data_IF_671674559677
#
_entry.id   IF_671674559677
#
_cell.length_a   1.000
_cell.length_b   1.000
_cell.length_c   1.000
_cell.angle_alpha   90.00
_cell.angle_beta   90.00
_cell.angle_gamma   90.00
#
_symmetry.space_group_name_H-M   'P 1'
#
loop_
_entity.id
_entity.type
_entity.pdbx_description
1 polymer ?
#
# COMPACT_ATOMS: atom_id res chain seq x y z
N UNK A 1 -33.57 -21.67 52.13
CA UNK A 1 -31.89 -21.51 52.38
C UNK A 1 -31.71 -20.38 50.75
N UNK A 2 -31.29 -19.42 50.83
CA UNK A 2 -31.10 -18.51 50.29
C UNK A 2 -29.34 -18.94 48.83
N UNK A 3 -29.86 -19.35 48.03
CA UNK A 3 -28.78 -20.08 46.81
C UNK A 3 -27.99 -18.55 46.87
N UNK A 4 -26.58 -18.59 47.32
CA UNK A 4 -25.71 -17.44 46.83
C UNK A 4 -25.60 -17.43 45.54
N UNK A 5 -25.35 -17.22 44.39
CA UNK A 5 -25.17 -16.95 43.15
C UNK A 5 -23.66 -16.69 43.38
N UNK A 6 -22.68 -17.22 43.47
CA UNK A 6 -20.90 -16.78 42.94
C UNK A 6 -21.23 -15.87 41.49
N UNK A 7 -21.14 -14.80 41.34
CA UNK A 7 -20.90 -13.75 40.30
C UNK A 7 -19.18 -13.84 40.22
N UNK A 8 -18.85 -14.86 39.42
CA UNK A 8 -17.62 -15.07 38.79
C UNK A 8 -17.43 -13.35 37.73
N UNK A 9 -16.42 -12.30 38.79
CA UNK A 9 -16.52 -11.52 38.12
C UNK A 9 -15.47 -11.70 37.01
N UNK A 10 -15.72 -11.27 35.55
CA UNK A 10 -14.79 -11.91 34.73
C UNK A 10 -14.00 -11.09 34.80
N UNK A 11 -12.33 -11.77 34.30
CA UNK A 11 -11.30 -10.95 34.47
C UNK A 11 -11.04 -9.56 33.82
N UNK A 12 -10.82 -8.15 34.57
CA UNK A 12 -10.40 -7.53 33.51
C UNK A 12 -9.15 -8.25 32.72
N UNK A 13 -9.52 -8.03 31.13
CA UNK A 13 -7.99 -8.09 30.23
C UNK A 13 -7.66 -7.36 30.92
N UNK A 14 -5.63 -7.54 31.42
CA UNK A 14 -4.77 -6.81 31.74
C UNK A 14 -4.62 -5.79 30.26
N UNK A 15 -5.28 -4.62 30.54
CA UNK A 15 -4.97 -3.43 29.04
C UNK A 15 -3.48 -3.42 28.19
N UNK A 16 -2.67 -3.64 29.29
CA UNK A 16 -1.06 -3.82 29.18
C UNK A 16 -0.55 -4.80 27.99
N UNK A 17 -1.24 -6.35 28.42
CA UNK A 17 -1.08 -7.23 27.56
C UNK A 17 -1.58 -7.21 26.40
N UNK A 18 -3.04 -6.31 25.99
CA UNK A 18 -3.24 -6.05 24.59
C UNK A 18 -2.51 -5.22 23.57
N UNK A 19 -2.55 -4.37 24.46
CA UNK A 19 -1.22 -3.35 23.76
C UNK A 19 -0.15 -3.95 22.99
N UNK A 20 0.40 -4.85 24.16
CA UNK A 20 2.17 -5.41 23.86
C UNK A 20 1.88 -6.58 22.64
N UNK A 21 0.79 -7.22 22.55
CA UNK A 21 0.20 -8.12 21.70
C UNK A 21 -0.22 -7.20 20.27
N UNK A 22 -0.69 -6.43 20.50
CA UNK A 22 -1.01 -5.44 19.13
C UNK A 22 0.39 -4.85 18.74
N UNK A 23 1.13 -4.71 18.94
CA UNK A 23 2.21 -3.69 18.78
C UNK A 23 3.51 -5.10 18.03
N UNK A 24 3.18 -6.08 19.20
CA UNK A 24 3.94 -7.63 18.28
C UNK A 24 3.47 -8.05 17.01
N UNK A 25 2.28 -7.90 16.86
CA UNK A 25 1.66 -8.55 15.60
C UNK A 25 1.72 -6.94 14.74
N UNK A 26 2.08 -5.75 14.46
CA UNK A 26 2.24 -4.97 13.98
C UNK A 26 3.38 -5.06 13.43
N UNK A 27 4.57 -5.26 14.51
CA UNK A 27 6.28 -5.35 13.77
C UNK A 27 6.11 -6.09 13.00
N UNK A 28 6.00 -7.45 13.54
CA UNK A 28 5.68 -9.04 12.63
C UNK A 28 5.24 -8.87 11.49
N UNK A 29 3.89 -7.82 11.14
CA UNK A 29 3.36 -7.68 10.09
C UNK A 29 4.00 -6.46 9.16
N UNK A 30 5.14 -5.69 9.45
CA UNK A 30 6.29 -5.10 8.93
C UNK A 30 7.48 -5.67 8.80
N UNK A 31 7.76 -6.64 9.07
CA UNK A 31 8.70 -7.65 9.15
C UNK A 31 8.65 -8.53 8.09
N UNK A 32 7.37 -9.39 8.11
CA UNK A 32 6.89 -10.07 7.12
C UNK A 32 6.48 -9.09 5.82
N UNK A 33 6.22 -8.29 5.65
CA UNK A 33 6.11 -7.77 4.22
C UNK A 33 7.66 -7.18 4.26
N UNK A 34 8.55 -7.36 4.57
CA UNK A 34 9.52 -6.45 3.85
C UNK A 34 10.08 -8.00 3.62
N UNK A 35 10.60 -8.58 4.47
CA UNK A 35 11.35 -10.16 4.33
C UNK A 35 11.01 -10.84 3.12
N UNK A 36 9.32 -11.23 3.13
CA UNK A 36 8.46 -12.04 2.16
C UNK A 36 8.17 -11.24 0.47
N UNK A 37 8.29 -9.82 0.65
CA UNK A 37 8.22 -9.13 -0.25
C UNK A 37 9.55 -8.70 -0.96
N UNK A 38 10.53 -7.90 -0.45
CA UNK A 38 12.01 -7.86 -0.55
C UNK A 38 12.13 -9.47 -1.47
N UNK A 39 12.10 -10.72 -0.88
CA UNK A 39 12.18 -11.98 -1.16
C UNK A 39 11.57 -12.87 -2.48
N UNK A 40 10.26 -12.01 -3.11
CA UNK A 40 9.66 -12.15 -4.10
C UNK A 40 10.07 -10.79 -5.29
N UNK A 41 10.16 -9.70 -4.90
CA UNK A 41 10.95 -8.66 -5.54
C UNK A 41 12.21 -8.99 -5.96
N UNK A 42 12.96 -9.70 -5.43
CA UNK A 42 14.27 -10.08 -5.85
C UNK A 42 14.16 -10.92 -6.71
N UNK A 43 13.61 -12.18 -6.85
CA UNK A 43 13.46 -13.19 -7.88
C UNK A 43 12.77 -12.97 -8.66
N UNK A 44 11.63 -11.96 -8.43
CA UNK A 44 11.47 -11.46 -9.80
C UNK A 44 11.98 -10.43 -10.56
N UNK A 45 12.88 -9.80 -10.56
CA UNK A 45 14.13 -9.22 -10.96
C UNK A 45 14.99 -10.02 -11.49
N UNK A 46 15.25 -10.69 -10.50
CA UNK A 46 17.13 -11.96 -11.11
C UNK A 46 16.14 -12.53 -12.08
N UNK A 47 14.61 -13.30 -12.46
CA UNK A 47 14.14 -13.65 -13.34
C UNK A 47 13.95 -13.01 -14.61
N UNK A 48 13.56 -11.60 -14.26
CA UNK A 48 14.18 -10.64 -15.55
C UNK A 48 15.06 -10.53 -16.10
N UNK A 49 16.23 -10.32 -15.65
CA UNK A 49 17.58 -9.75 -15.34
C UNK A 49 18.15 -10.91 -16.16
N UNK A 50 17.97 -12.40 -16.09
CA UNK A 50 18.83 -13.67 -16.67
C UNK A 50 18.37 -14.27 -17.55
N UNK A 51 16.99 -14.12 -17.42
CA UNK A 51 16.48 -15.06 -18.43
C UNK A 51 15.98 -14.21 -20.06
N UNK A 52 17.28 -14.43 -20.68
CA UNK A 52 16.97 -13.71 -22.13
C UNK A 52 15.44 -13.59 -22.92
N UNK A 53 14.65 -14.47 -22.72
CA UNK A 53 13.20 -14.98 -23.23
C UNK A 53 12.58 -14.40 -22.53
N UNK A 54 12.44 -13.55 -21.27
CA UNK A 54 12.03 -12.39 -20.51
C UNK A 54 12.21 -10.96 -20.76
N UNK A 55 13.12 -10.33 -21.80
CA UNK A 55 13.90 -8.98 -22.10
C UNK A 55 12.71 -8.09 -23.14
N UNK A 56 11.58 -9.22 -22.86
CA UNK A 56 11.01 -8.07 -23.78
C UNK A 56 10.00 -7.20 -23.13
N UNK A 57 9.71 -5.90 -23.74
CA UNK A 57 8.53 -5.06 -22.90
C UNK A 57 7.16 -6.02 -22.30
N UNK A 58 6.84 -6.70 -23.49
CA UNK A 58 6.00 -7.34 -23.04
C UNK A 58 5.79 -8.19 -21.65
N UNK A 59 7.33 -8.90 -21.70
CA UNK A 59 7.23 -9.69 -20.37
C UNK A 59 7.55 -9.21 -19.24
N UNK A 60 7.73 -8.13 -19.21
CA UNK A 60 8.11 -6.96 -17.80
C UNK A 60 6.59 -7.10 -17.10
N UNK A 61 5.41 -6.69 -18.17
CA UNK A 61 4.05 -6.94 -17.31
C UNK A 61 3.12 -8.33 -17.58
N UNK A 62 4.06 -9.83 -18.29
CA UNK A 62 3.49 -10.92 -18.21
C UNK A 62 4.37 -11.66 -17.41
N UNK A 63 3.36 -12.06 -15.86
CA UNK A 63 4.34 -12.84 -15.48
C UNK A 63 3.41 -14.56 -15.52
N UNK A 64 2.92 -14.61 -16.98
CA UNK A 64 2.32 -15.50 -17.75
C UNK A 64 2.63 -16.94 -16.56
N UNK A 65 1.41 -17.58 -16.15
CA UNK A 65 1.15 -18.55 -15.29
C UNK A 65 2.09 -19.85 -16.15
N UNK A 66 3.23 -20.38 -15.82
CA UNK A 66 3.73 -21.20 -16.38
C UNK A 66 2.62 -22.82 -16.04
N UNK A 67 2.62 -23.29 -17.04
CA UNK A 67 2.05 -24.81 -17.02
C UNK A 67 3.44 -25.18 -17.07
N UNK A 68 3.54 -26.00 -15.89
CA UNK A 68 4.88 -27.17 -15.78
C UNK A 68 4.72 -28.06 -16.55
N UNK A 69 4.79 -28.15 -17.49
CA UNK A 69 4.92 -29.26 -18.78
C UNK A 69 6.16 -29.77 -18.75
N UNK A 70 6.29 -31.20 -17.92
CA UNK A 70 7.81 -31.73 -17.85
C UNK A 70 7.65 -33.03 -16.71
N UNK A 71 7.95 -34.43 -17.68
CA UNK A 71 7.91 -35.45 -16.84
C UNK A 71 8.05 -35.95 -15.85
N UNK A 72 9.01 -35.38 -15.13
CA UNK A 72 9.40 -35.92 -13.56
C UNK A 72 9.20 -34.89 -12.13
N UNK A 73 8.40 -35.54 -11.53
CA UNK A 73 7.77 -34.70 -10.42
C UNK A 73 9.25 -34.60 -9.05
N UNK A 74 9.68 -33.97 -9.07
CA UNK A 74 10.93 -33.42 -8.30
C UNK A 74 10.18 -32.44 -7.22
N UNK A 75 9.46 -32.89 -5.80
CA UNK A 75 9.08 -32.40 -5.26
C UNK A 75 9.69 -30.93 -5.16
N UNK A 76 11.08 -30.98 -4.40
CA UNK A 76 11.88 -29.81 -4.60
C UNK A 76 11.74 -28.76 -5.59
N UNK A 77 11.53 -29.40 -7.07
CA UNK A 77 11.02 -28.10 -8.05
C UNK A 77 9.54 -27.65 -8.05
N UNK A 78 8.99 -28.20 -7.06
CA UNK A 78 7.60 -27.94 -7.03
C UNK A 78 7.26 -26.83 -5.59
N UNK A 79 8.34 -27.30 -4.63
CA UNK A 79 8.57 -26.45 -3.82
C UNK A 79 8.87 -24.96 -4.18
N UNK A 80 10.28 -24.89 -4.70
CA UNK A 80 10.66 -23.81 -5.60
C UNK A 80 9.74 -23.06 -6.20
N UNK A 81 9.28 -23.82 -7.23
CA UNK A 81 7.70 -22.93 -7.88
C UNK A 81 6.97 -22.11 -7.33
N UNK A 82 6.63 -23.35 -6.05
CA UNK A 82 5.30 -22.27 -5.20
C UNK A 82 6.09 -21.17 -4.17
N UNK A 83 6.93 -21.00 -3.65
CA UNK A 83 7.74 -20.11 -2.73
C UNK A 83 7.67 -18.84 -2.83
N UNK A 84 7.78 -18.50 -4.63
CA UNK A 84 7.19 -17.09 -4.92
C UNK A 84 5.89 -16.51 -4.73
N UNK A 85 5.07 -17.46 -5.40
CA UNK A 85 3.62 -17.02 -5.06
C UNK A 85 3.51 -16.66 -3.47
N UNK A 86 3.74 -17.71 -2.66
CA UNK A 86 3.58 -17.66 -0.99
C UNK A 86 4.17 -16.40 -0.94
N UNK A 87 5.57 -16.17 -0.94
CA UNK A 87 6.08 -15.20 -0.39
C UNK A 87 5.24 -13.83 -0.68
N UNK A 88 4.59 -13.71 -2.08
CA UNK A 88 3.68 -12.33 -2.25
C UNK A 88 2.61 -12.16 -1.76
N UNK A 89 1.97 -13.28 -1.28
CA UNK A 89 1.18 -13.67 -0.53
C UNK A 89 1.21 -13.14 1.12
N UNK A 90 2.07 -14.06 1.89
CA UNK A 90 2.66 -13.38 3.20
C UNK A 90 3.11 -12.16 3.38
N UNK A 91 3.44 -11.91 2.52
CA UNK A 91 3.92 -9.82 2.00
C UNK A 91 2.77 -9.51 2.65
N UNK A 92 1.65 -9.38 1.23
CA UNK A 92 0.68 -8.76 1.55
C UNK A 92 -0.53 -9.10 2.96
N UNK A 93 -0.51 -10.63 3.72
CA UNK A 93 -0.87 -10.66 4.82
C UNK A 93 0.21 -9.93 5.84
N UNK A 94 1.15 -9.52 5.88
CA UNK A 94 1.77 -8.69 6.86
C UNK A 94 1.33 -7.54 6.93
N UNK A 95 1.10 -6.75 5.05
CA UNK A 95 0.38 -5.71 4.98
C UNK A 95 -0.96 -5.67 5.53
N UNK A 96 -1.69 -6.34 5.81
CA UNK A 96 -3.06 -6.36 6.34
C UNK A 96 -2.76 -6.84 7.96
N UNK A 97 -1.79 -6.91 8.34
CA UNK A 97 -1.94 -7.19 9.84
C UNK A 97 -1.72 -5.80 10.09
N UNK A 98 0.21 -5.18 10.15
CA UNK A 98 0.34 -3.96 10.25
C UNK A 98 -0.71 -2.69 10.12
N UNK A 99 -1.04 -2.67 8.93
CA UNK A 99 -2.07 -1.56 8.73
C UNK A 99 -3.35 -1.49 9.43
N UNK A 100 -4.09 -2.85 9.47
CA UNK A 100 -5.12 -3.46 10.14
C UNK A 100 -5.06 -3.02 11.68
N UNK A 101 -3.65 -3.34 12.72
CA UNK A 101 -3.62 -2.96 13.93
C UNK A 101 -3.58 -1.15 14.09
N UNK A 102 -3.05 -0.39 13.29
CA UNK A 102 -2.42 0.84 13.01
C UNK A 102 -4.19 1.34 12.73
N UNK A 103 -5.11 1.43 12.18
CA UNK A 103 -6.28 1.41 11.71
C UNK A 103 -6.97 1.27 13.08
N UNK A 104 -7.38 -0.08 13.70
CA UNK A 104 -7.55 -0.52 14.94
C UNK A 104 -7.24 0.61 15.94
N UNK A 105 -5.79 0.89 16.14
CA UNK A 105 -5.38 1.93 17.10
C UNK A 105 -5.62 3.21 17.21
N UNK A 106 -6.08 3.89 16.21
CA UNK A 106 -6.54 4.91 16.00
C UNK A 106 -8.02 5.26 15.71
N UNK A 107 -8.89 4.00 16.03
CA UNK A 107 -10.18 3.96 16.24
C UNK A 107 -10.76 3.26 16.73
N UNK A 108 -9.93 2.75 17.92
CA UNK A 108 -10.30 1.59 18.83
C UNK A 108 -11.73 2.37 19.90
N UNK A 109 -11.42 3.79 20.26
CA UNK A 109 -12.05 4.35 21.15
C UNK A 109 -12.98 5.58 20.81
N UNK A 110 -12.82 5.40 19.04
CA UNK A 110 -13.96 6.68 18.54
C UNK A 110 -14.77 5.57 17.69
N UNK A 111 -15.67 5.69 17.32
CA UNK A 111 -16.77 5.39 16.62
C UNK A 111 -16.86 5.82 15.20
N UNK A 112 -15.65 5.49 14.41
CA UNK A 112 -15.91 6.25 12.91
C UNK A 112 -17.08 5.72 11.90
N UNK A 113 -17.21 7.17 11.13
CA UNK A 113 -17.88 7.21 9.95
C UNK A 113 -17.35 6.25 9.09
N UNK A 114 -18.09 5.23 7.98
CA UNK A 114 -17.24 4.67 6.27
C UNK A 114 -16.36 6.05 6.00
N UNK A 115 -16.61 7.34 6.29
CA UNK A 115 -15.83 8.28 5.55
C UNK A 115 -15.26 8.33 6.37
N UNK A 116 -14.85 8.29 7.24
CA UNK A 116 -13.39 8.84 8.60
C UNK A 116 -12.52 7.80 8.11
N UNK A 117 -13.31 6.59 8.02
CA UNK A 117 -11.90 5.45 7.42
C UNK A 117 -11.60 5.72 6.04
N UNK A 118 -12.30 6.18 5.26
CA UNK A 118 -11.87 5.84 3.99
C UNK A 118 -10.66 7.29 3.35
N UNK A 119 -10.83 8.29 4.07
CA UNK A 119 -9.71 9.13 4.19
C UNK A 119 -8.36 8.89 5.06
N UNK A 120 -8.30 8.09 5.57
CA UNK A 120 -6.80 7.24 6.00
C UNK A 120 -6.30 7.16 5.42
N UNK A 121 -5.15 7.11 5.11
CA UNK A 121 -4.23 6.51 4.28
C UNK A 121 -3.94 5.37 4.59
N UNK A 122 -4.12 4.90 5.79
CA UNK A 122 -3.53 3.54 6.68
C UNK A 122 -4.25 2.30 6.05
N UNK A 123 -5.79 2.73 6.18
CA UNK A 123 -7.02 2.55 5.84
C UNK A 123 -6.92 2.49 3.68
N UNK A 124 -6.78 2.90 3.38
CA UNK A 124 -7.00 3.26 1.58
C UNK A 124 -5.61 2.28 1.43
N UNK A 125 -4.47 1.84 2.00
CA UNK A 125 -3.44 0.82 1.96
C UNK A 125 -3.54 -0.21 2.44
N UNK A 126 -5.05 -0.98 3.24
CA UNK A 126 -5.70 -1.99 3.21
C UNK A 126 -6.41 -2.45 2.86
N UNK A 127 -7.40 -1.56 1.83
CA UNK A 127 -7.90 -1.67 0.43
C UNK A 127 -7.24 -2.27 -0.47
N UNK A 128 -5.59 -1.52 -0.83
CA UNK A 128 -5.13 -1.70 -1.99
C UNK A 128 -4.49 -3.37 -1.82
N UNK A 129 -4.13 -3.43 -0.46
CA UNK A 129 -3.36 -4.77 -0.13
C UNK A 129 -4.58 -6.07 -0.48
N UNK A 130 -5.98 -5.42 0.04
CA UNK A 130 -7.04 -6.70 -0.20
C UNK A 130 -7.26 -6.54 -1.73
N UNK A 131 -6.98 -5.79 -2.76
CA UNK A 131 -7.42 -5.87 -3.75
C UNK A 131 -6.08 -7.08 -4.42
N UNK A 132 -4.91 -6.59 -4.11
CA UNK A 132 -3.34 -7.02 -4.48
C UNK A 132 -3.59 -8.96 -4.17
N UNK A 133 -4.57 -9.17 -2.70
CA UNK A 133 -4.56 -10.66 -2.89
C UNK A 133 -5.49 -11.56 -3.72
N UNK A 134 -6.65 -10.58 -4.55
CA UNK A 134 -7.61 -11.08 -5.51
C UNK A 134 -6.46 -11.21 -6.98
N UNK A 135 -6.24 -10.13 -6.90
CA UNK A 135 -5.38 -10.00 -8.07
C UNK A 135 -4.39 -10.50 -8.89
N UNK A 136 -3.42 -10.48 -10.11
CA UNK A 136 -2.39 -11.19 -10.53
C UNK A 136 -0.88 -10.94 -9.46
N UNK A 137 -0.30 -11.92 -9.27
CA UNK A 137 0.79 -11.35 -8.68
C UNK A 137 1.88 -10.14 -9.61
N UNK A 138 2.31 -9.55 -8.80
CA UNK A 138 3.15 -8.40 -9.38
C UNK A 138 4.28 -7.44 -8.18
N UNK A 139 5.74 -7.60 -8.77
CA UNK A 139 6.73 -6.97 -8.06
C UNK A 139 6.30 -5.67 -7.90
N UNK A 140 5.99 -4.50 -8.57
CA UNK A 140 5.68 -3.21 -8.30
C UNK A 140 4.12 -3.19 -7.57
N UNK A 141 3.64 -4.10 -7.47
CA UNK A 141 2.31 -3.85 -6.51
C UNK A 141 2.68 -3.86 -5.15
N UNK A 142 3.90 -4.17 -4.52
CA UNK A 142 4.27 -4.57 -3.54
C UNK A 142 6.04 -3.72 -2.90
N UNK A 143 5.95 -2.65 -3.87
CA UNK A 143 7.16 -1.56 -3.94
C UNK A 143 6.51 -0.68 -2.82
N UNK A 144 5.53 -0.25 -3.01
CA UNK A 144 5.25 0.84 -1.77
C UNK A 144 4.79 0.43 -0.57
N UNK A 145 4.59 -0.76 -0.49
CA UNK A 145 4.89 -1.66 0.97
C UNK A 145 5.70 -1.86 1.58
N UNK A 146 7.03 -2.15 0.76
CA UNK A 146 8.26 -2.70 1.24
C UNK A 146 8.99 -1.35 1.66
N UNK A 147 8.64 -0.23 0.99
CA UNK A 147 9.54 1.05 1.20
C UNK A 147 8.37 1.15 2.74
N UNK A 148 7.27 1.47 2.54
CA UNK A 148 6.62 1.91 3.55
C UNK A 148 6.48 1.43 5.15
N UNK A 149 6.97 0.04 4.66
CA UNK A 149 7.55 -1.05 5.65
C UNK A 149 8.29 -0.73 6.75
N UNK A 150 9.33 -0.18 5.99
CA UNK A 150 10.86 0.00 6.26
C UNK A 150 10.83 1.21 7.11
N UNK A 151 10.30 2.45 6.54
CA UNK A 151 9.68 3.04 7.32
C UNK A 151 9.24 3.57 8.42
N UNK A 152 8.48 2.74 8.67
CA UNK A 152 7.85 2.20 9.77
C UNK A 152 9.04 1.35 11.10
N UNK A 153 9.55 0.46 10.50
CA UNK A 153 10.54 -0.39 11.07
C UNK A 153 12.08 0.75 11.55
N UNK A 154 12.44 1.36 10.67
CA UNK A 154 13.41 2.44 11.16
C UNK A 154 13.21 3.48 11.95
N UNK A 155 11.86 3.82 12.41
CA UNK A 155 11.58 4.71 13.25
C UNK A 155 12.35 4.53 14.74
N UNK A 156 13.02 6.07 14.86
CA UNK A 156 13.21 6.25 16.61
C UNK A 156 12.20 6.21 17.37
N UNK A 157 12.34 5.71 18.47
CA UNK A 157 11.18 5.50 19.46
C UNK A 157 10.39 6.88 19.86
N UNK A 158 11.24 7.76 19.62
CA UNK A 158 10.30 9.63 19.99
C UNK A 158 10.05 10.29 18.83
N UNK A 159 9.91 9.54 17.62
CA UNK A 159 9.91 10.74 16.71
C UNK A 159 8.24 11.34 16.13
N UNK A 160 7.38 11.68 16.23
CA UNK A 160 6.47 12.31 15.51
C UNK A 160 6.36 11.57 13.95
N UNK A 161 5.38 10.65 13.67
CA UNK A 161 4.64 10.45 12.45
C UNK A 161 4.44 11.76 10.89
N UNK A 162 4.61 12.49 11.34
CA UNK A 162 4.90 13.87 11.02
C UNK A 162 6.77 13.97 10.53
N UNK A 163 6.93 13.82 11.47
CA UNK A 163 8.91 14.38 11.25
C UNK A 163 9.51 13.07 10.08
N UNK A 164 8.90 11.83 10.45
CA UNK A 164 9.20 10.99 9.96
C UNK A 164 9.00 11.44 8.13
N UNK A 165 7.61 11.92 7.82
CA UNK A 165 6.84 12.39 6.84
C UNK A 165 7.90 13.26 6.11
N UNK A 166 9.15 14.55 7.02
CA UNK A 166 9.56 15.54 6.64
C UNK A 166 10.97 15.21 6.50
N UNK A 167 11.67 14.14 7.07
CA UNK A 167 12.90 13.72 7.27
C UNK A 167 12.88 12.93 6.12
N UNK A 168 12.12 12.18 5.40
CA UNK A 168 11.98 10.67 4.65
C UNK A 168 11.15 11.56 3.44
N UNK A 169 11.19 12.32 3.42
CA UNK A 169 10.46 12.84 2.33
C UNK A 169 10.94 12.53 1.00
N UNK A 170 11.97 12.54 0.22
CA UNK A 170 12.60 11.72 -0.66
C UNK A 170 11.94 10.13 -0.67
N UNK A 171 11.61 9.65 0.07
CA UNK A 171 11.50 7.98 0.20
C UNK A 171 9.48 8.12 0.03
N UNK A 172 9.46 9.05 0.69
CA UNK A 172 7.69 8.80 0.15
C UNK A 172 7.31 9.89 -1.57
N UNK A 173 8.16 10.62 -1.70
CA UNK A 173 8.16 10.51 -2.97
C UNK A 173 8.54 9.43 -3.92
N UNK A 174 9.17 8.32 -3.98
CA UNK A 174 9.30 6.96 -4.50
C UNK A 174 8.61 6.52 -4.33
N UNK A 175 7.64 6.29 -3.07
CA UNK A 175 6.55 5.75 -2.77
C UNK A 175 5.26 5.86 -4.14
N UNK A 176 4.93 7.73 -3.77
CA UNK A 176 4.03 8.02 -4.79
C UNK A 176 4.51 7.59 -6.22
N UNK A 177 5.81 8.24 -6.89
CA UNK A 177 6.19 7.52 -8.02
C UNK A 177 5.78 6.05 -8.22
N UNK A 178 6.42 4.92 -7.16
CA UNK A 178 6.00 3.55 -7.49
C UNK A 178 4.48 3.22 -7.54
N UNK A 179 3.80 4.27 -6.44
CA UNK A 179 1.80 4.00 -6.95
C UNK A 179 1.43 4.84 -8.35
N UNK A 180 2.40 5.38 -9.16
CA UNK A 180 1.70 6.09 -10.35
C UNK A 180 2.54 4.61 -11.11
N UNK A 181 3.71 4.13 -11.10
CA UNK A 181 4.34 3.09 -11.72
C UNK A 181 2.75 1.75 -12.03
N UNK A 182 2.57 1.66 -10.99
CA UNK A 182 1.26 0.31 -10.96
C UNK A 182 0.04 0.69 -11.36
N UNK A 183 -0.16 2.33 -10.91
CA UNK A 183 -1.46 2.85 -12.21
C UNK A 183 -0.91 2.60 -13.80
N UNK A 184 -0.17 3.00 -13.87
CA UNK A 184 0.47 2.72 -15.57
C UNK A 184 0.43 1.89 -16.15
N UNK A 185 0.87 0.49 -15.28
CA UNK A 185 1.01 -0.54 -15.01
C UNK A 185 -0.21 -1.62 -15.32
N UNK A 186 -1.21 -1.38 -14.47
CA UNK A 186 -2.57 -1.76 -14.64
C UNK A 186 -3.46 -1.06 -15.67
N UNK A 187 -3.43 0.48 -16.22
CA UNK A 187 -3.49 0.78 -17.25
C UNK A 187 -3.30 -0.31 -19.03
N UNK A 188 -1.90 -0.66 -19.02
CA UNK A 188 -1.51 -1.23 -19.57
C UNK A 188 -2.01 -2.58 -20.19
N UNK A 189 -2.25 -3.26 -18.82
CA UNK A 189 -2.50 -4.65 -18.71
C UNK A 189 -4.58 -4.51 -18.75
N UNK A 190 -4.98 -2.99 -18.82
CA UNK A 190 -6.40 -3.17 -19.24
C UNK A 190 -6.27 -3.17 -21.14
N UNK A 191 -5.67 -2.21 -21.45
CA UNK A 191 -5.19 -2.07 -22.84
C UNK A 191 -5.26 -3.36 -23.71
N UNK A 192 -4.61 -4.37 -22.75
CA UNK A 192 -4.26 -5.82 -23.49
C UNK A 192 -5.09 -6.86 -22.54
N UNK A 193 -6.27 -6.30 -22.41
CA UNK A 193 -7.42 -7.83 -21.55
C UNK A 193 -7.22 -8.50 -20.99
N UNK A 194 -6.25 -8.56 -20.00
CA UNK A 194 -5.78 -9.32 -19.41
C UNK A 194 -6.55 -9.72 -18.11
N UNK A 195 -7.49 -10.72 -18.01
CA UNK A 195 -7.70 -11.45 -17.12
C UNK A 195 -8.90 -10.74 -16.53
N UNK A 196 -8.37 -10.18 -14.89
CA UNK A 196 -9.23 -9.37 -13.90
C UNK A 196 -8.44 -8.09 -14.10
N UNK A 197 -7.29 -7.84 -15.22
CA UNK A 197 -6.78 -6.38 -15.32
C UNK A 197 -7.68 -5.10 -15.16
N UNK A 198 -8.63 -5.18 -15.61
CA UNK A 198 -9.39 -4.16 -15.51
C UNK A 198 -10.29 -3.91 -14.46
N UNK A 199 -11.14 -5.05 -14.11
CA UNK A 199 -11.27 -4.67 -12.26
C UNK A 199 -10.48 -4.04 -11.54
N UNK A 200 -9.29 -4.68 -11.70
CA UNK A 200 -8.43 -4.43 -10.46
C UNK A 200 -8.03 -2.78 -10.86
N UNK A 201 -8.08 -2.45 -12.37
CA UNK A 201 -7.65 -0.88 -12.44
C UNK A 201 -9.04 0.24 -11.97
N UNK A 202 -10.32 -0.33 -12.12
CA UNK A 202 -11.61 0.69 -11.69
C UNK A 202 -11.58 0.65 -10.36
N UNK A 203 -11.29 -0.20 -9.58
CA UNK A 203 -11.09 -0.38 -8.00
C UNK A 203 -9.57 0.21 -7.66
N UNK A 204 -8.69 0.03 -8.28
CA UNK A 204 -7.47 1.04 -7.84
C UNK A 204 -7.59 2.72 -8.10
N UNK A 205 -8.42 2.50 -9.35
CA UNK A 205 -8.33 4.00 -9.63
C UNK A 205 -9.45 5.10 -8.74
N UNK A 206 -10.14 4.01 -8.39
CA UNK A 206 -11.08 4.72 -6.97
C UNK A 206 -10.52 5.01 -5.57
N UNK A 207 -9.86 3.92 -4.91
CA UNK A 207 -8.70 4.15 -3.81
C UNK A 207 -7.92 5.18 -4.31
N UNK A 208 -7.11 5.52 -5.72
CA UNK A 208 -6.18 6.00 -5.73
C UNK A 208 -6.54 7.83 -5.62
N UNK A 209 -8.02 7.80 -6.56
CA UNK A 209 -8.72 9.05 -6.10
C UNK A 209 -8.88 9.91 -5.07
N UNK A 210 -9.06 8.70 -3.67
CA UNK A 210 -9.02 8.99 -2.76
C UNK A 210 -7.86 9.40 -2.24
N UNK A 211 -6.27 8.80 -2.15
CA UNK A 211 -5.05 9.33 -2.22
C UNK A 211 -5.15 10.27 -2.72
N UNK A 212 -5.19 10.84 -3.59
CA UNK A 212 -4.70 12.05 -4.43
C UNK A 212 -5.99 13.28 -3.61
N UNK A 213 -6.61 12.95 -2.82
CA UNK A 213 -7.88 14.27 -2.13
C UNK A 213 -7.05 14.12 -0.85
N UNK A 214 -6.48 13.28 -0.12
CA UNK A 214 -6.35 12.76 1.52
C UNK A 214 -4.84 12.72 1.73
N UNK A 215 -3.94 12.04 0.65
CA UNK A 215 -2.28 12.24 1.11
C UNK A 215 -1.53 12.88 0.40
N UNK A 216 -0.98 14.15 1.47
CA UNK A 216 -0.03 15.12 1.00
C UNK A 216 1.07 14.66 0.11
N UNK A 217 1.49 13.71 0.18
CA UNK A 217 2.99 12.63 -0.21
C UNK A 217 2.48 12.78 -2.09
N UNK A 218 1.30 11.83 -2.16
CA UNK A 218 0.61 12.09 -3.57
C UNK A 218 0.49 13.24 -4.27
N UNK A 219 -0.49 13.98 -3.69
CA UNK A 219 -0.83 15.22 -4.17
C UNK A 219 0.61 16.13 -4.70
N UNK A 220 1.49 16.39 -3.56
CA UNK A 220 3.17 16.63 -4.33
C UNK A 220 3.24 16.05 -5.37
N UNK A 221 3.49 14.99 -5.44
CA UNK A 221 3.98 13.78 -6.40
C UNK A 221 3.12 14.38 -8.19
N UNK A 222 1.82 14.20 -7.85
CA UNK A 222 0.86 14.66 -8.80
C UNK A 222 1.46 15.41 -9.78
N UNK A 223 1.07 16.76 -8.70
CA UNK A 223 1.72 18.20 -9.13
C UNK A 223 3.05 18.19 -9.38
N UNK A 224 3.55 17.97 -9.51
CA UNK A 224 5.02 18.03 -10.07
C UNK A 224 5.38 16.88 -10.96
N UNK A 225 4.37 15.92 -11.34
CA UNK A 225 4.54 15.54 -12.69
C UNK A 225 3.58 16.67 -13.47
N UNK A 226 2.53 16.62 -13.11
CA UNK A 226 1.39 17.70 -14.17
C UNK A 226 2.32 19.02 -14.18
N UNK A 227 3.23 19.51 -13.25
CA UNK A 227 3.83 20.88 -14.19
C UNK A 227 4.75 20.70 -15.06
N UNK A 228 5.33 19.10 -15.13
CA UNK A 228 6.06 18.80 -16.57
C UNK A 228 5.60 19.06 -17.96
N UNK A 229 4.07 18.59 -17.72
CA UNK A 229 3.59 18.77 -18.70
C UNK A 229 2.95 19.84 -19.33
N UNK A 230 3.27 20.84 -18.33
CA UNK A 230 2.89 22.17 -18.41
C UNK A 230 3.08 22.58 -20.24
N UNK A 231 4.51 22.40 -20.70
CA UNK A 231 4.85 22.48 -21.60
C UNK A 231 4.55 21.88 -23.02
N UNK A 232 3.88 20.93 -22.82
CA UNK A 232 3.37 19.65 -23.43
C UNK A 232 1.76 19.81 -24.42
N UNK A 233 1.29 20.89 -23.65
CA UNK A 233 -0.29 21.02 -23.81
C UNK A 233 -0.55 22.34 -24.51
N UNK A 234 -1.55 22.18 -25.50
CA UNK A 234 -1.74 23.25 -26.49
C UNK A 234 -2.61 24.41 -25.42
N UNK A 235 -2.45 25.82 -26.28
CA UNK A 235 -2.95 26.80 -25.70
C UNK A 235 -4.72 26.65 -25.18
N UNK A 236 -5.21 25.95 -26.17
CA UNK A 236 -6.96 25.92 -26.47
C UNK A 236 -7.12 25.06 -25.26
N UNK A 237 -5.85 24.20 -24.62
CA UNK A 237 -6.69 23.70 -23.47
C UNK A 237 -5.75 23.99 -21.97
N UNK A 238 -5.25 24.58 -21.80
CA UNK A 238 -4.52 25.50 -20.62
C UNK A 238 -5.13 25.72 -20.00
N UNK A 239 -6.40 26.34 -19.78
CA UNK A 239 -7.72 26.54 -18.71
C UNK A 239 -8.28 26.00 -18.12
N UNK A 240 -8.35 24.52 -18.75
CA UNK A 240 -9.17 23.25 -18.23
C UNK A 240 -7.74 22.59 -17.30
N UNK A 241 -6.47 22.82 -18.01
CA UNK A 241 -5.20 22.37 -17.57
C UNK A 241 -5.11 22.98 -15.69
N UNK A 242 -4.83 24.26 -15.92
CA UNK A 242 -5.05 24.84 -14.82
C UNK A 242 -5.86 25.01 -13.44
N UNK A 243 -6.99 24.63 -14.10
CA UNK A 243 -8.57 24.07 -13.20
C UNK A 243 -8.09 23.31 -12.64
N UNK A 244 -7.41 21.86 -13.05
CA UNK A 244 -7.12 20.81 -12.57
C UNK A 244 -5.76 20.92 -11.32
N UNK A 245 -5.17 21.89 -12.20
CA UNK A 245 -3.55 22.15 -10.81
C UNK A 245 -4.44 22.89 -9.83
N UNK A 246 -4.91 24.04 -10.06
CA UNK A 246 -5.67 24.71 -9.08
C UNK A 246 -6.47 23.94 -8.08
N UNK A 247 -7.32 22.79 -8.40
CA UNK A 247 -8.14 22.11 -7.47
C UNK A 247 -7.46 21.54 -6.96
N UNK A 248 -6.21 20.36 -7.03
CA UNK A 248 -4.77 20.14 -6.22
C UNK A 248 -4.41 21.24 -4.91
N UNK A 249 -3.69 22.25 -5.84
CA UNK A 249 -3.26 23.23 -4.90
C UNK A 249 -4.13 23.74 -3.67
N UNK A 250 -5.61 23.47 -4.17
CA UNK A 250 -6.49 24.18 -2.91
C UNK A 250 -6.58 23.00 -1.59
N UNK A 251 -6.57 21.67 -2.57
CA UNK A 251 -6.68 20.90 -1.64
C UNK A 251 -5.30 20.34 -0.61
N UNK A 252 -4.39 20.48 -1.01
CA UNK A 252 -3.12 20.58 -0.48
C UNK A 252 -3.33 21.64 0.50
N UNK A 253 -3.44 23.07 0.27
CA UNK A 253 -3.61 23.80 1.04
C UNK A 253 -4.88 23.64 2.60
N UNK A 254 -5.76 23.39 2.12
CA UNK A 254 -7.11 22.77 2.98
C UNK A 254 -6.28 21.89 4.33
N UNK A 255 -5.69 20.89 3.36
CA UNK A 255 -5.27 19.77 4.46
C UNK A 255 -4.15 20.06 5.07
N UNK A 256 -3.08 21.22 4.56
CA UNK A 256 -2.16 21.95 5.13
C UNK A 256 -2.69 22.79 6.35
N UNK A 257 -3.96 23.48 6.17
CA UNK A 257 -4.72 24.14 7.25
C UNK A 257 -5.03 23.57 8.53
N UNK A 258 -6.02 22.53 8.26
CA UNK A 258 -6.60 21.27 8.92
C UNK A 258 -5.48 20.43 10.01
N UNK A 259 -4.32 20.05 9.42
CA UNK A 259 -3.40 19.96 10.43
C UNK A 259 -3.16 20.90 10.84
N UNK A 260 -2.34 22.24 10.64
CA UNK A 260 -1.82 23.30 11.68
C UNK A 260 -3.18 23.80 12.47
N UNK A 261 -4.29 23.57 12.36
CA UNK A 261 -5.12 23.54 13.46
C UNK A 261 -5.71 22.48 14.37
N UNK A 262 -5.09 21.14 14.18
CA UNK A 262 -4.84 20.07 14.96
C UNK A 262 -4.15 20.56 15.91
N UNK A 263 -2.66 20.73 15.56
CA UNK A 263 -1.89 20.66 16.01
C UNK A 263 -1.90 22.02 16.94
N UNK A 264 -2.47 23.15 17.13
CA UNK A 264 -2.92 24.17 17.83
C UNK A 264 -3.62 23.58 19.05
N UNK A 265 -4.61 22.76 18.72
CA UNK A 265 -5.69 21.86 19.61
C UNK A 265 -4.69 21.29 20.79
N UNK A 266 -3.84 20.21 20.26
CA UNK A 266 -3.11 19.31 20.73
C UNK A 266 -1.76 20.39 21.81
#
# INVERSE_FOLDING_TARGET
MVKKQVIRKKPKADGTDLVVKQKLIWTVGHICTLVFGLYFAFYSIYRLAFFYRYRSWKTLFLTARRHISGRHFSWLKWLAGFTPNVAYRLSLVGVLASHGITTWQSWADLSPTYYDLLCTDNFQNLLIATLWLFTRTSFYKLVPFIIVSYLHLTKKKNTSEQDITRQNSSLLHVVAYSEIVVLVSLFMDTLMFRGTSGFAFVFYLAIYWLKVNFSPYVQNTVLRILSKFDKAIPGSQQGKWNSAKNFLVKRLQEQERSQKEVRKRL
#
